data_IF_911966674962
#
_entry.id   IF_911966674962
#
_cell.length_a   1.000
_cell.length_b   1.000
_cell.length_c   1.000
_cell.angle_alpha   90.00
_cell.angle_beta   90.00
_cell.angle_gamma   90.00
#
_symmetry.space_group_name_H-M   'P 1'
#
loop_
_entity.id
_entity.type
_entity.pdbx_description
1 polymer ?
#
# COMPACT_ATOMS: atom_id res chain seq x y z
N UNK A 1 26.32 37.77 -1.00
CA UNK A 1 25.37 36.58 -0.71
C UNK A 1 25.54 35.83 0.35
N UNK A 2 24.92 35.65 1.28
CA UNK A 2 24.65 35.74 2.17
C UNK A 2 25.17 33.98 2.77
N UNK A 3 26.04 33.95 4.21
CA UNK A 3 26.64 32.96 4.65
C UNK A 3 25.85 31.57 4.06
N UNK A 4 24.51 31.68 4.63
CA UNK A 4 23.23 30.54 4.70
C UNK A 4 23.20 29.93 2.86
N UNK A 5 23.46 30.81 2.29
CA UNK A 5 23.41 30.37 0.92
C UNK A 5 24.32 29.45 0.17
N UNK A 6 25.57 30.17 0.42
CA UNK A 6 26.94 29.25 0.26
C UNK A 6 26.67 28.37 1.30
N UNK A 7 26.15 27.36 2.37
CA UNK A 7 26.26 26.76 3.28
C UNK A 7 25.43 25.83 2.61
N UNK A 8 24.16 26.39 1.78
CA UNK A 8 23.45 25.38 1.51
C UNK A 8 23.83 24.62 0.32
N UNK A 9 24.38 26.06 -0.90
CA UNK A 9 24.94 25.65 -2.19
C UNK A 9 26.25 24.48 -2.01
N UNK A 10 27.25 24.04 -1.07
CA UNK A 10 27.83 23.17 -0.49
C UNK A 10 26.99 22.44 0.27
N UNK A 11 25.92 22.01 1.13
CA UNK A 11 25.67 20.67 1.34
C UNK A 11 24.92 20.28 0.33
N UNK A 12 24.19 21.06 -0.93
CA UNK A 12 23.57 20.37 -2.32
C UNK A 12 24.67 19.45 -2.62
N UNK A 13 26.27 20.59 -2.94
CA UNK A 13 26.73 19.73 -3.78
C UNK A 13 28.02 18.61 -3.33
N UNK A 14 27.39 18.65 -1.94
CA UNK A 14 27.86 17.38 -0.62
C UNK A 14 27.35 16.34 -1.03
N UNK A 15 25.95 16.45 -1.04
CA UNK A 15 24.93 15.67 -1.18
C UNK A 15 24.76 14.74 -2.65
N UNK A 16 25.22 15.91 -3.57
CA UNK A 16 25.24 15.14 -4.91
C UNK A 16 26.27 14.74 -5.39
N UNK A 17 27.30 14.63 -4.50
CA UNK A 17 28.94 14.18 -4.49
C UNK A 17 28.94 13.00 -4.31
N UNK A 18 27.99 12.94 -2.86
CA UNK A 18 27.85 11.08 -1.82
C UNK A 18 26.71 10.47 -2.95
N UNK A 19 26.28 10.78 -3.94
CA UNK A 19 24.87 10.20 -4.44
C UNK A 19 25.79 9.82 -5.76
N UNK A 20 26.59 10.46 -6.53
CA UNK A 20 26.98 9.91 -7.93
C UNK A 20 28.65 10.18 -7.39
N UNK A 21 29.75 10.33 -6.83
CA UNK A 21 30.78 9.91 -6.22
C UNK A 21 30.44 8.65 -5.62
N UNK A 22 29.68 8.17 -5.24
CA UNK A 22 29.76 6.87 -4.44
C UNK A 22 30.56 5.86 -4.08
N UNK A 23 31.12 5.06 -5.39
CA UNK A 23 32.51 4.74 -5.54
C UNK A 23 33.67 4.51 -4.96
N UNK A 24 33.80 5.96 -4.84
CA UNK A 24 35.80 5.43 -4.03
C UNK A 24 35.76 6.17 -2.43
N UNK A 25 35.27 6.86 -1.98
CA UNK A 25 35.89 8.25 -0.71
C UNK A 25 34.62 7.41 0.07
N UNK A 26 33.59 7.09 -0.16
CA UNK A 26 32.23 6.43 0.71
C UNK A 26 32.10 5.29 0.78
N UNK A 27 32.38 4.89 0.09
CA UNK A 27 33.08 3.26 0.35
C UNK A 27 34.06 3.01 1.13
N UNK A 28 35.10 3.51 0.65
CA UNK A 28 36.50 3.11 1.56
C UNK A 28 35.96 3.49 3.54
N UNK A 29 35.38 4.73 3.66
CA UNK A 29 35.03 4.96 4.78
C UNK A 29 33.74 4.36 5.77
N UNK A 30 32.56 3.94 5.06
CA UNK A 30 31.56 2.72 5.26
C UNK A 30 32.54 0.95 5.39
N UNK A 31 33.22 0.73 4.46
CA UNK A 31 33.54 -0.34 4.69
C UNK A 31 34.84 -0.50 5.69
N UNK A 32 35.41 0.13 5.95
CA UNK A 32 36.26 0.56 7.22
C UNK A 32 35.47 0.29 8.78
N UNK A 33 34.37 0.84 8.48
CA UNK A 33 33.54 1.16 9.50
C UNK A 33 32.58 -0.11 9.74
N UNK A 34 32.07 -0.46 8.68
CA UNK A 34 30.98 -1.59 8.48
C UNK A 34 31.21 -2.75 8.03
N UNK A 35 32.69 -2.93 7.17
CA UNK A 35 33.04 -4.22 6.78
C UNK A 35 32.64 -3.98 4.85
N UNK A 36 32.32 -5.14 4.42
CA UNK A 36 32.12 -5.53 2.82
C UNK A 36 31.03 -5.29 2.39
N UNK A 37 30.61 -3.61 1.86
CA UNK A 37 29.14 -3.11 1.63
C UNK A 37 28.92 -4.05 0.93
N UNK A 38 27.65 -3.98 0.62
CA UNK A 38 26.30 -5.04 -0.21
C UNK A 38 26.08 -4.10 -1.08
N UNK A 39 26.24 -4.21 -2.18
CA UNK A 39 25.77 -3.59 -3.23
C UNK A 39 23.86 -4.97 -3.82
N UNK A 40 23.35 -3.87 -3.28
CA UNK A 40 22.15 -3.88 -3.65
C UNK A 40 21.66 -3.07 -4.96
N UNK A 41 22.06 -3.35 -5.97
CA UNK A 41 21.22 -2.56 -7.68
C UNK A 41 19.85 -2.58 -7.75
N UNK A 42 18.85 -2.10 -7.03
CA UNK A 42 17.86 -1.95 -6.76
C UNK A 42 17.26 -1.32 -8.23
N UNK A 43 18.06 -0.60 -8.78
CA UNK A 43 17.72 0.11 -10.24
C UNK A 43 18.03 -1.22 -11.54
N UNK A 44 18.73 -2.09 -11.01
CA UNK A 44 19.00 -3.51 -12.39
C UNK A 44 17.97 -4.85 -11.84
N UNK A 45 17.71 -4.63 -10.69
CA UNK A 45 16.42 -5.69 -10.48
C UNK A 45 15.00 -5.47 -11.46
N UNK A 46 15.09 -6.10 -12.62
CA UNK A 46 14.36 -6.32 -13.21
C UNK A 46 12.66 -6.41 -12.67
N UNK A 47 12.21 -5.95 -12.35
CA UNK A 47 11.05 -5.97 -10.90
C UNK A 47 9.73 -6.42 -11.35
N UNK A 48 9.49 -6.59 -13.35
CA UNK A 48 8.71 -7.29 -13.82
C UNK A 48 8.82 -8.66 -13.49
N UNK A 49 10.07 -9.68 -13.31
CA UNK A 49 10.14 -10.91 -13.28
C UNK A 49 10.58 -11.53 -11.95
N UNK A 50 11.40 -10.57 -11.07
CA UNK A 50 12.19 -10.76 -9.80
C UNK A 50 11.64 -10.05 -8.77
N UNK A 51 10.94 -8.97 -8.79
CA UNK A 51 9.79 -8.53 -7.43
C UNK A 51 8.77 -8.96 -7.17
N UNK A 52 8.69 -9.54 -5.30
CA UNK A 52 7.83 -10.15 -5.35
C UNK A 52 6.26 -9.20 -5.74
N UNK A 53 5.30 -9.78 -5.52
CA UNK A 53 4.21 -9.12 -5.90
C UNK A 53 3.24 -8.06 -4.86
N UNK A 54 4.16 -8.07 -4.00
CA UNK A 54 4.36 -6.95 -2.80
C UNK A 54 4.79 -5.93 -3.13
N UNK A 55 6.54 -6.18 -3.21
CA UNK A 55 7.38 -5.11 -3.87
C UNK A 55 6.68 -4.81 -4.76
N UNK A 56 6.44 -4.79 -5.68
CA UNK A 56 5.92 -4.40 -7.09
C UNK A 56 4.53 -3.92 -7.06
N UNK A 57 3.77 -3.67 -5.88
CA UNK A 57 2.72 -2.96 -5.68
C UNK A 57 3.16 -1.81 -5.17
N UNK A 58 4.53 -1.52 -4.52
CA UNK A 58 5.13 -0.42 -3.93
C UNK A 58 5.64 0.54 -4.80
N UNK A 59 6.39 -0.74 -5.60
CA UNK A 59 6.92 0.47 -6.46
C UNK A 59 6.01 0.78 -7.96
N UNK A 60 5.07 0.07 -8.12
CA UNK A 60 4.25 0.94 -9.34
C UNK A 60 3.29 1.86 -8.34
N UNK A 61 2.83 1.63 -7.18
CA UNK A 61 2.43 3.02 -6.42
C UNK A 61 3.40 4.21 -6.65
N UNK A 62 4.51 3.92 -5.88
CA UNK A 62 5.47 5.02 -6.06
C UNK A 62 5.35 5.52 -7.19
N UNK A 63 5.66 5.19 -8.47
CA UNK A 63 5.55 5.82 -10.06
C UNK A 63 4.37 6.00 -10.75
N UNK A 64 3.40 5.72 -9.86
CA UNK A 64 1.94 6.38 -10.15
C UNK A 64 1.93 7.35 -9.35
N UNK A 65 2.26 7.89 -8.54
CA UNK A 65 1.89 9.04 -7.01
C UNK A 65 3.07 9.82 -7.48
N UNK A 66 4.24 9.55 -7.78
CA UNK A 66 5.59 10.40 -7.64
C UNK A 66 5.69 11.63 -8.96
N UNK A 67 5.25 10.99 -10.25
CA UNK A 67 5.13 11.77 -11.59
C UNK A 67 3.97 11.96 -12.03
N UNK A 68 3.25 11.52 -12.47
CA UNK A 68 2.23 11.70 -12.75
C UNK A 68 0.89 12.96 -12.31
N UNK A 69 0.69 12.71 -11.19
CA UNK A 69 -0.41 13.74 -10.08
C UNK A 69 0.02 15.45 -9.90
N UNK A 70 1.77 15.33 -9.42
CA UNK A 70 2.52 16.39 -9.10
C UNK A 70 2.31 17.28 -10.79
N UNK A 71 2.81 16.17 -12.32
CA UNK A 71 2.30 17.22 -13.36
C UNK A 71 1.19 17.50 -13.59
N UNK A 72 0.11 16.78 -13.30
CA UNK A 72 -1.00 17.37 -13.02
C UNK A 72 -0.99 18.73 -12.61
N UNK A 73 -1.54 18.52 -11.10
CA UNK A 73 -1.52 19.73 -10.38
C UNK A 73 -0.48 20.83 -10.91
N UNK A 74 0.63 21.16 -11.02
CA UNK A 74 1.52 22.05 -12.20
C UNK A 74 0.87 22.47 -12.96
N UNK A 75 0.12 21.70 -13.77
CA UNK A 75 -0.60 22.48 -15.16
C UNK A 75 -1.49 23.23 -14.63
N UNK A 76 -2.57 22.65 -13.63
CA UNK A 76 -3.46 23.28 -13.33
C UNK A 76 -2.96 24.95 -12.59
N UNK A 77 -2.09 24.91 -12.17
CA UNK A 77 -1.00 26.22 -11.17
C UNK A 77 -0.64 26.83 -12.38
N UNK A 78 -0.06 26.73 -13.37
CA UNK A 78 0.35 27.45 -14.54
C UNK A 78 -0.76 28.11 -15.02
N UNK A 79 -1.66 27.14 -15.82
CA UNK A 79 -2.92 27.60 -16.33
C UNK A 79 -3.87 28.52 -15.61
N UNK A 80 -3.92 28.62 -14.44
CA UNK A 80 -4.31 29.39 -13.66
C UNK A 80 -4.07 30.89 -13.32
N UNK A 81 -2.16 31.01 -12.64
CA UNK A 81 -2.02 31.69 -13.39
C UNK A 81 -1.70 32.59 -14.34
N UNK A 82 -1.41 32.27 -15.23
CA UNK A 82 -1.59 32.75 -16.90
C UNK A 82 -2.64 33.44 -17.35
N UNK A 83 -3.91 33.30 -17.35
CA UNK A 83 -5.04 33.17 -17.13
C UNK A 83 -5.19 34.35 -16.48
N UNK A 84 -5.49 34.32 -15.32
CA UNK A 84 -5.48 34.93 -14.33
C UNK A 84 -4.74 36.67 -14.48
N UNK A 85 -3.51 36.52 -14.74
CA UNK A 85 -2.16 37.27 -15.26
C UNK A 85 -3.27 38.09 -16.18
N UNK A 86 -3.62 37.22 -17.22
CA UNK A 86 -4.27 37.84 -18.51
C UNK A 86 -5.56 38.73 -18.28
N UNK A 87 -6.43 38.08 -17.63
CA UNK A 87 -7.93 39.01 -17.19
C UNK A 87 -7.28 39.68 -16.42
N UNK A 88 -6.56 39.94 -15.72
CA UNK A 88 -6.18 41.54 -14.60
C UNK A 88 -5.58 42.29 -15.88
N UNK A 89 -4.61 41.81 -16.61
CA UNK A 89 -3.63 42.46 -17.87
C UNK A 89 -4.87 43.36 -18.38
N UNK A 90 -6.44 42.48 -18.74
CA UNK A 90 -7.39 43.03 -19.63
C UNK A 90 -8.55 44.11 -18.82
N UNK A 91 -8.19 43.66 -17.72
CA UNK A 91 -9.28 44.72 -16.71
C UNK A 91 -8.77 46.45 -16.61
N UNK A 92 -7.06 46.13 -16.83
CA UNK A 92 -6.25 47.27 -16.74
C UNK A 92 -6.50 48.42 -17.42
N UNK A 93 -6.50 47.81 -19.11
CA UNK A 93 -6.78 48.27 -20.33
C UNK A 93 -7.94 48.71 -20.55
N UNK A 94 -8.80 47.99 -20.71
CA UNK A 94 -10.04 48.25 -20.96
C UNK A 94 -11.06 48.81 -20.16
N UNK A 95 -11.10 48.50 -18.60
CA UNK A 95 -11.50 49.57 -17.54
C UNK A 95 -11.15 50.03 -16.83
N UNK A 96 -9.91 50.80 -16.92
CA UNK A 96 -8.49 51.48 -16.24
C UNK A 96 -8.44 51.25 -14.33
N UNK A 97 -9.12 49.59 -14.31
CA UNK A 97 -8.38 49.41 -13.14
C UNK A 97 -7.54 47.98 -12.60
N UNK A 98 -6.68 48.87 -12.17
CA UNK A 98 -5.50 47.99 -11.35
C UNK A 98 -5.90 47.08 -10.46
N UNK A 99 -5.35 45.53 -10.91
CA UNK A 99 -6.25 44.68 -9.33
C UNK A 99 -4.46 45.30 -8.18
N UNK A 100 -4.83 45.22 -7.55
CA UNK A 100 -3.35 44.83 -6.17
C UNK A 100 -2.67 43.66 -6.71
N UNK A 101 -1.43 43.66 -6.03
CA UNK A 101 -0.64 42.37 -6.05
C UNK A 101 -1.51 41.67 -4.88
N UNK A 102 -1.75 41.75 -4.22
CA UNK A 102 -2.62 40.85 -3.00
C UNK A 102 -3.65 40.39 -3.04
N UNK A 103 -4.68 41.10 -3.69
CA UNK A 103 -5.63 40.42 -4.58
C UNK A 103 -5.71 39.53 -5.71
N UNK A 104 -4.89 39.95 -6.99
CA UNK A 104 -4.30 39.09 -8.28
C UNK A 104 -3.59 37.51 -7.20
N UNK A 105 -3.02 37.50 -6.50
CA UNK A 105 -2.35 36.48 -5.61
C UNK A 105 -3.48 35.63 -4.81
N UNK A 106 -4.65 35.97 -4.46
CA UNK A 106 -5.63 35.51 -4.19
C UNK A 106 -6.75 34.89 -4.95
N UNK A 107 -6.54 36.20 -5.83
CA UNK A 107 -7.54 35.44 -7.36
C UNK A 107 -7.14 33.79 -8.12
N UNK A 108 -5.67 34.17 -8.01
CA UNK A 108 -5.05 32.88 -8.49
C UNK A 108 -4.81 31.95 -7.80
N UNK A 109 -4.59 31.92 -6.70
CA UNK A 109 -5.28 30.76 -5.44
C UNK A 109 -6.53 30.60 -4.81
N UNK A 110 -7.44 30.99 -5.37
CA UNK A 110 -8.78 30.95 -5.50
C UNK A 110 -8.99 29.83 -6.44
N UNK A 111 -8.54 30.49 -7.87
CA UNK A 111 -8.74 29.54 -8.86
C UNK A 111 -8.07 28.26 -9.01
N UNK A 112 -6.82 28.16 -8.26
CA UNK A 112 -6.12 26.93 -8.70
C UNK A 112 -7.10 26.07 -7.45
N UNK A 113 -7.60 26.30 -6.55
CA UNK A 113 -8.38 25.64 -5.68
C UNK A 113 -9.80 24.88 -6.09
N UNK A 114 -10.30 26.37 -7.23
CA UNK A 114 -11.82 26.06 -7.35
C UNK A 114 -11.57 24.81 -9.14
N UNK A 115 -10.44 25.21 -9.64
CA UNK A 115 -10.30 24.25 -10.60
C UNK A 115 -9.33 23.43 -10.26
N UNK A 116 -8.97 22.85 -9.78
CA UNK A 116 -8.25 21.34 -9.12
C UNK A 116 -9.26 20.79 -8.62
N UNK A 117 -10.15 21.51 -7.04
CA UNK A 117 -11.19 20.27 -7.09
C UNK A 117 -12.37 20.16 -8.04
N UNK A 118 -12.38 21.10 -9.14
CA UNK A 118 -13.73 20.90 -10.24
C UNK A 118 -12.71 19.52 -11.03
N UNK A 119 -11.38 19.94 -11.15
CA UNK A 119 -10.70 18.72 -12.09
C UNK A 119 -11.09 17.29 -11.07
N UNK A 120 -10.67 17.17 -10.20
CA UNK A 120 -10.53 16.24 -9.20
C UNK A 120 -9.31 16.08 -9.11
N UNK A 121 -7.86 16.75 -9.41
CA UNK A 121 -7.03 16.79 -8.92
C UNK A 121 -6.35 17.25 -7.74
N UNK A 122 -6.89 18.16 -7.10
CA UNK A 122 -6.92 18.61 -6.09
C UNK A 122 -8.24 18.29 -5.21
N UNK A 123 -7.86 17.20 -4.13
CA UNK A 123 -8.22 16.88 -3.23
C UNK A 123 -8.71 17.37 -2.05
N UNK A 124 -7.80 18.03 -2.15
CA UNK A 124 -7.32 19.11 -0.30
C UNK A 124 -7.46 20.21 -0.55
N UNK A 125 -8.17 20.45 -1.48
CA UNK A 125 -8.09 22.67 -1.43
C UNK A 125 -8.73 22.70 -0.06
N UNK A 126 -9.29 22.44 1.21
CA UNK A 126 -9.36 23.30 2.34
C UNK A 126 -8.05 23.08 3.50
N UNK A 127 -7.17 22.32 2.68
CA UNK A 127 -6.16 22.46 3.55
C UNK A 127 -5.34 23.73 3.51
N UNK A 128 -5.43 24.00 4.40
CA UNK A 128 -4.58 26.28 4.17
C UNK A 128 -3.20 25.80 4.12
N UNK A 129 -2.41 24.70 4.53
CA UNK A 129 -1.15 24.32 4.55
C UNK A 129 -0.61 23.97 2.33
N UNK A 130 -1.69 24.05 1.52
CA UNK A 130 -1.69 23.98 0.21
C UNK A 130 -1.36 25.11 -0.18
N UNK A 131 -1.69 26.28 0.47
CA UNK A 131 -1.29 28.13 -0.18
C UNK A 131 0.36 28.31 0.42
N UNK A 132 0.30 28.01 1.46
CA UNK A 132 2.13 27.62 1.71
C UNK A 132 2.83 26.89 1.30
N UNK A 133 2.76 25.80 1.33
CA UNK A 133 3.71 24.57 0.66
C UNK A 133 2.72 23.56 0.00
N UNK A 134 2.39 24.04 -1.20
CA UNK A 134 1.82 22.88 -1.85
C UNK A 134 2.36 21.14 -2.46
N UNK A 135 3.76 21.80 -2.60
CA UNK A 135 4.35 20.33 -2.63
C UNK A 135 3.88 19.10 -1.12
N UNK A 136 4.38 20.24 0.27
CA UNK A 136 4.22 19.70 1.71
C UNK A 136 2.68 18.68 1.64
N UNK A 137 2.16 19.71 1.26
CA UNK A 137 0.91 19.70 1.39
C UNK A 137 0.32 17.82 0.30
N UNK A 138 0.64 18.15 -0.95
CA UNK A 138 0.82 17.23 -2.11
C UNK A 138 1.17 15.65 -1.25
N UNK A 139 2.20 16.00 -0.75
CA UNK A 139 3.03 14.93 -0.18
C UNK A 139 2.49 13.74 1.01
N UNK A 140 1.79 14.97 1.95
CA UNK A 140 1.34 14.75 3.44
C UNK A 140 0.10 14.17 3.08
N UNK A 141 -0.88 14.51 1.89
CA UNK A 141 -2.30 13.90 1.61
C UNK A 141 -2.22 12.44 0.86
N UNK A 142 -0.71 12.59 0.31
CA UNK A 142 -0.56 11.03 -1.07
C UNK A 142 -0.39 10.29 0.69
N UNK A 143 0.87 10.58 1.45
CA UNK A 143 1.19 9.76 2.39
C UNK A 143 -0.13 9.26 3.41
N UNK A 144 -0.96 10.26 3.42
CA UNK A 144 -2.47 9.95 4.38
C UNK A 144 -3.27 8.60 3.52
N UNK A 145 -3.52 8.81 2.46
CA UNK A 145 -4.23 8.58 1.22
C UNK A 145 -3.54 6.70 1.59
N UNK A 146 -2.13 6.88 1.32
CA UNK A 146 -1.21 5.52 0.93
C UNK A 146 -1.55 4.53 2.40
N UNK A 147 -1.06 5.53 3.90
CA UNK A 147 -1.59 4.85 4.98
C UNK A 147 -2.73 4.39 5.25
N UNK A 148 -3.38 4.87 4.75
CA UNK A 148 -5.35 4.56 5.34
C UNK A 148 -5.56 3.52 4.37
N UNK A 149 -5.02 3.45 3.10
CA UNK A 149 -4.54 1.79 2.03
C UNK A 149 -4.35 0.64 2.52
N UNK A 150 -3.00 1.11 3.07
CA UNK A 150 -2.59 0.22 3.51
C UNK A 150 -2.76 -0.56 4.79
N UNK A 151 -3.28 0.84 5.64
CA UNK A 151 -4.19 -0.04 7.18
C UNK A 151 -5.07 -1.35 6.38
N UNK A 152 -6.36 -0.28 5.30
CA UNK A 152 -7.05 -0.89 4.83
C UNK A 152 -7.10 -2.87 4.13
N UNK A 153 -5.79 -2.48 3.59
CA UNK A 153 -5.35 -3.68 2.76
C UNK A 153 -4.57 -4.64 4.28
N UNK A 154 -4.03 -4.50 5.00
CA UNK A 154 -3.34 -4.91 6.11
C UNK A 154 -4.62 -5.57 7.15
N UNK A 155 -5.87 -4.95 7.31
CA UNK A 155 -6.55 -5.55 7.89
C UNK A 155 -7.23 -6.60 7.20
N UNK A 156 -7.82 -5.99 5.84
CA UNK A 156 -8.16 -7.28 4.29
C UNK A 156 -7.34 -8.51 4.79
N UNK A 157 -6.22 -8.53 4.60
CA UNK A 157 -5.33 -9.33 4.75
C UNK A 157 -4.84 -10.26 6.08
N UNK A 158 -5.15 -9.75 7.01
CA UNK A 158 -5.86 -10.43 8.57
C UNK A 158 -6.70 -11.30 8.20
N UNK A 159 -7.54 -10.52 8.02
CA UNK A 159 -9.13 -10.85 7.91
C UNK A 159 -8.77 -12.39 6.69
N UNK A 160 -8.45 -12.49 6.09
CA UNK A 160 -8.12 -13.41 5.01
C UNK A 160 -7.07 -14.75 5.83
N UNK A 161 -6.27 -13.98 6.31
CA UNK A 161 -5.22 -15.42 7.02
C UNK A 161 -6.07 -16.38 7.89
N UNK A 162 -7.00 -15.70 8.84
CA UNK A 162 -8.17 -16.62 9.59
C UNK A 162 -9.36 -17.05 8.84
N UNK A 163 -9.44 -16.68 7.74
CA UNK A 163 -10.49 -17.36 6.88
C UNK A 163 -9.76 -18.80 6.33
N UNK A 164 -8.82 -18.40 5.28
CA UNK A 164 -7.81 -19.49 4.97
C UNK A 164 -7.40 -20.65 5.98
N UNK A 165 -7.71 -20.41 7.10
CA UNK A 165 -7.29 -21.04 8.37
C UNK A 165 -8.96 -22.19 8.70
N UNK A 166 -9.64 -21.12 8.57
CA UNK A 166 -11.41 -21.51 8.68
C UNK A 166 -12.02 -22.54 7.62
N UNK A 167 -11.53 -22.33 6.16
CA UNK A 167 -11.17 -22.88 5.27
C UNK A 167 -10.96 -24.39 5.33
N UNK A 168 -9.44 -24.46 6.21
CA UNK A 168 -8.81 -25.57 5.66
C UNK A 168 -9.65 -26.51 7.28
N UNK A 169 -10.09 -25.70 8.51
CA UNK A 169 -10.48 -26.62 9.14
C UNK A 169 -11.94 -27.08 8.54
N UNK A 170 -13.07 -26.43 7.82
CA UNK A 170 -14.24 -26.70 7.24
C UNK A 170 -13.91 -28.02 5.94
N UNK A 171 -12.92 -27.89 5.44
CA UNK A 171 -12.63 -29.24 4.54
C UNK A 171 -11.64 -30.22 5.47
N UNK A 172 -11.19 -30.61 6.40
CA UNK A 172 -11.37 -31.51 7.76
C UNK A 172 -12.38 -31.91 8.14
N UNK A 173 -13.06 -30.46 8.50
CA UNK A 173 -14.29 -31.19 9.22
C UNK A 173 -15.47 -32.35 7.58
N UNK A 174 -15.72 -31.57 6.62
CA UNK A 174 -15.94 -32.30 5.61
C UNK A 174 -14.96 -33.57 4.97
N UNK A 175 -14.29 -33.66 5.46
CA UNK A 175 -13.47 -35.15 4.99
C UNK A 175 -13.78 -35.95 5.64
N UNK A 176 -14.14 -35.26 7.65
CA UNK A 176 -14.21 -36.52 8.51
C UNK A 176 -15.95 -37.14 8.52
N UNK A 177 -16.74 -36.00 7.96
CA UNK A 177 -18.25 -36.34 7.93
C UNK A 177 -18.71 -37.66 6.72
N UNK A 178 -17.46 -37.30 5.67
CA UNK A 178 -18.24 -38.53 4.26
C UNK A 178 -16.87 -39.82 4.68
N UNK A 179 -15.97 -39.26 5.94
CA UNK A 179 -15.09 -40.78 5.84
C UNK A 179 -15.75 -41.92 7.33
N UNK A 180 -15.39 -43.06 7.33
CA UNK A 180 -15.65 -44.29 7.79
C UNK A 180 -15.21 -43.81 9.47
N UNK A 181 -15.42 -42.42 9.84
CA UNK A 181 -14.68 -41.82 10.98
C UNK A 181 -15.72 -41.72 12.35
N UNK A 182 -17.36 -42.22 11.97
CA UNK A 182 -17.92 -41.46 12.42
C UNK A 182 -18.14 -42.35 14.28
N UNK A 183 -17.90 -43.24 14.39
CA UNK A 183 -17.69 -44.15 15.24
C UNK A 183 -16.20 -43.91 16.27
N UNK A 184 -15.45 -43.13 15.92
CA UNK A 184 -13.93 -42.59 16.29
C UNK A 184 -14.16 -41.29 17.32
N UNK A 185 -13.29 -41.08 18.39
CA UNK A 185 -13.42 -39.75 19.30
C UNK A 185 -11.78 -39.28 17.58
N UNK A 186 -12.18 -37.90 17.57
CA UNK A 186 -11.72 -37.12 16.83
C UNK A 186 -11.06 -36.45 17.27
N UNK A 187 -9.91 -35.65 17.61
CA UNK A 187 -8.72 -34.22 18.09
C UNK A 187 -8.66 -33.67 16.65
N UNK A 188 -9.31 -32.93 16.58
CA UNK A 188 -9.00 -31.65 15.50
C UNK A 188 -7.39 -30.58 16.16
N UNK A 189 -6.60 -30.50 15.95
CA UNK A 189 -5.58 -29.65 16.22
C UNK A 189 -5.17 -28.24 15.28
N UNK A 190 -5.09 -26.99 16.01
CA UNK A 190 -4.92 -26.01 15.04
C UNK A 190 -4.16 -25.06 16.18
N UNK A 191 -2.86 -24.05 15.56
CA UNK A 191 -2.57 -22.72 16.20
C UNK A 191 -2.99 -21.79 15.82
N UNK A 192 -4.32 -22.33 15.13
CA UNK A 192 -5.52 -20.63 15.23
C UNK A 192 -6.30 -20.49 15.78
N UNK A 193 -6.27 -19.48 17.56
CA UNK A 193 -7.13 -19.10 18.36
C UNK A 193 -8.28 -18.80 17.74
N UNK A 194 -8.11 -17.78 16.88
CA UNK A 194 -8.96 -17.28 16.50
C UNK A 194 -10.35 -17.85 15.73
N UNK A 195 -9.28 -19.39 14.69
CA UNK A 195 -10.22 -19.74 13.74
C UNK A 195 -11.23 -21.06 14.65
N UNK A 196 -10.30 -21.09 15.51
CA UNK A 196 -10.89 -21.98 16.74
C UNK A 196 -12.46 -21.75 17.15
N UNK A 197 -11.82 -20.45 17.73
CA UNK A 197 -13.37 -19.29 18.69
C UNK A 197 -14.36 -19.01 17.81
N UNK A 198 -13.94 -18.38 16.28
CA UNK A 198 -15.03 -18.59 15.40
C UNK A 198 -15.88 -19.88 15.12
N UNK A 199 -14.89 -20.89 14.91
CA UNK A 199 -16.06 -22.10 14.76
C UNK A 199 -16.90 -22.28 15.86
N UNK A 200 -16.28 -22.47 17.05
CA UNK A 200 -17.37 -22.80 18.13
C UNK A 200 -18.35 -22.18 18.36
N UNK A 201 -18.56 -20.24 18.50
CA UNK A 201 -19.23 -19.34 18.24
C UNK A 201 -20.32 -19.35 16.80
N UNK A 202 -19.82 -20.27 16.60
CA UNK A 202 -20.79 -20.20 14.96
C UNK A 202 -20.96 -18.95 14.65
N UNK A 203 -20.15 -18.13 14.27
CA UNK A 203 -20.50 -16.86 14.00
C UNK A 203 -20.94 -17.05 12.24
N UNK A 204 -21.95 -15.75 12.02
CA UNK A 204 -22.63 -16.40 10.50
C UNK A 204 -21.56 -15.82 10.03
N UNK A 205 -20.66 -16.83 9.15
CA UNK A 205 -19.57 -16.72 8.57
C UNK A 205 -19.64 -16.44 6.95
N UNK A 206 -19.46 -15.08 6.36
CA UNK A 206 -20.09 -14.79 5.03
C UNK A 206 -18.81 -15.30 4.34
N UNK A 207 -18.60 -16.23 3.38
CA UNK A 207 -18.36 -17.09 2.44
C UNK A 207 -18.07 -16.55 1.16
N UNK A 208 -17.39 -16.22 0.30
CA UNK A 208 -17.51 -15.45 -0.96
C UNK A 208 -16.98 -16.46 -1.97
N UNK A 209 -17.05 -17.40 -1.84
CA UNK A 209 -16.60 -18.68 -2.36
C UNK A 209 -17.12 -20.01 -2.68
N UNK A 210 -17.76 -20.78 -1.34
CA UNK A 210 -18.64 -21.84 -1.06
C UNK A 210 -19.65 -22.03 -0.08
N UNK A 211 -20.91 -21.70 -1.26
CA UNK A 211 -22.38 -22.06 -0.16
C UNK A 211 -22.47 -22.23 1.13
N UNK A 212 -24.05 -22.28 1.72
CA UNK A 212 -24.01 -22.60 2.78
C UNK A 212 -22.87 -23.32 3.53
N UNK A 213 -22.04 -22.96 4.88
CA UNK A 213 -21.54 -23.82 5.42
C UNK A 213 -22.48 -25.23 6.21
N UNK A 214 -21.93 -26.34 6.20
CA UNK A 214 -22.84 -27.32 6.59
C UNK A 214 -22.76 -27.36 7.87
N UNK A 215 -24.09 -27.98 8.42
CA UNK A 215 -24.35 -27.62 10.03
C UNK A 215 -22.99 -28.29 10.71
N UNK A 216 -22.24 -27.62 11.68
CA UNK A 216 -20.96 -27.86 12.28
C UNK A 216 -21.05 -28.59 13.48
N UNK A 217 -22.44 -28.38 14.17
CA UNK A 217 -23.16 -29.15 15.13
C UNK A 217 -23.36 -30.48 14.81
N UNK A 218 -23.81 -30.60 13.65
CA UNK A 218 -24.18 -31.84 13.44
C UNK A 218 -23.16 -32.78 13.46
N UNK A 219 -22.18 -32.05 12.43
CA UNK A 219 -20.54 -32.73 12.47
C UNK A 219 -19.40 -32.89 13.23
N UNK A 220 -19.50 -32.63 13.74
CA UNK A 220 -18.70 -32.10 15.14
C UNK A 220 -19.07 -32.88 16.44
N UNK A 221 -20.46 -33.70 16.54
CA UNK A 221 -20.91 -34.20 17.67
C UNK A 221 -20.56 -34.70 19.39
N UNK A 222 -20.59 -35.59 19.71
CA UNK A 222 -20.21 -36.01 20.84
C UNK A 222 -18.54 -36.29 20.73
N UNK A 223 -18.10 -36.71 19.33
CA UNK A 223 -16.92 -37.33 19.32
C UNK A 223 -15.97 -36.73 18.50
N UNK A 224 -15.75 -35.33 18.15
CA UNK A 224 -14.80 -34.30 17.99
C UNK A 224 -14.98 -33.50 18.81
N UNK A 225 -13.54 -33.20 19.10
CA UNK A 225 -13.00 -32.24 19.74
C UNK A 225 -11.99 -31.09 19.03
N UNK A 226 -12.00 -29.93 19.61
CA UNK A 226 -11.09 -28.77 18.55
C UNK A 226 -10.11 -28.29 20.01
N UNK A 227 -9.05 -28.33 19.77
CA UNK A 227 -7.57 -28.28 20.35
C UNK A 227 -7.34 -27.39 19.96
N UNK A 228 -6.53 -26.13 20.83
CA UNK A 228 -5.55 -25.50 20.18
C UNK A 228 -3.94 -26.25 20.83
N UNK A 229 -3.21 -26.09 19.57
CA UNK A 229 -1.75 -26.64 19.83
C UNK A 229 -0.95 -25.24 19.39
N UNK A 230 0.08 -25.31 20.23
CA UNK A 230 1.60 -24.23 20.10
C UNK A 230 1.99 -23.99 18.59
N UNK A 231 2.11 -23.23 17.48
CA UNK A 231 2.80 -23.39 16.87
C UNK A 231 4.39 -24.40 16.34
N UNK A 232 5.10 -23.99 17.03
CA UNK A 232 5.62 -25.23 17.28
C UNK A 232 5.70 -26.82 16.83
N UNK A 233 4.19 -27.24 17.30
CA UNK A 233 3.66 -28.41 17.27
C UNK A 233 3.19 -28.70 16.36
N UNK A 234 2.55 -27.26 15.23
CA UNK A 234 1.62 -27.83 13.97
C UNK A 234 2.84 -27.27 13.05
N UNK A 235 4.26 -27.73 12.96
CA UNK A 235 4.88 -27.35 11.62
C UNK A 235 5.22 -27.80 10.47
N UNK A 236 4.93 -28.84 10.69
CA UNK A 236 4.10 -30.16 9.74
C UNK A 236 3.07 -29.26 8.57
N UNK A 237 1.92 -29.16 9.67
CA UNK A 237 0.74 -28.81 8.81
C UNK A 237 0.96 -27.64 7.99
N UNK A 238 1.72 -26.91 8.96
CA UNK A 238 2.19 -25.69 8.23
C UNK A 238 3.21 -25.37 6.82
N UNK A 239 4.06 -26.41 6.99
CA UNK A 239 4.89 -26.77 5.91
C UNK A 239 4.26 -26.91 4.61
N UNK A 240 3.15 -28.36 5.17
CA UNK A 240 2.38 -28.66 4.11
C UNK A 240 1.16 -28.14 3.30
N UNK A 241 0.79 -27.28 4.19
CA UNK A 241 0.01 -25.79 4.02
C UNK A 241 0.45 -24.69 2.94
N UNK A 242 2.27 -24.34 3.11
CA UNK A 242 2.96 -23.63 2.18
C UNK A 242 3.62 -24.66 1.12
N UNK A 243 3.68 -25.96 1.22
CA UNK A 243 3.94 -26.71 -0.37
C UNK A 243 2.60 -27.16 -0.79
N UNK A 244 1.62 -27.15 -0.46
CA UNK A 244 0.17 -27.61 -0.98
C UNK A 244 -0.24 -26.32 -1.90
N UNK A 245 -0.43 -24.97 -1.61
CA UNK A 245 0.31 -23.84 -1.88
C UNK A 245 1.56 -23.89 -3.32
N UNK A 246 1.20 -25.24 -3.93
CA UNK A 246 1.87 -25.14 -5.02
C UNK A 246 1.86 -23.89 -6.34
N UNK A 247 3.04 -22.75 -5.36
CA UNK A 247 2.68 -21.34 -6.24
C UNK A 247 2.62 -21.44 -7.78
N UNK A 248 3.36 -22.67 -8.74
CA UNK A 248 3.69 -22.71 -10.28
C UNK A 248 2.46 -23.33 -10.54
N UNK A 249 1.47 -24.08 -9.62
CA UNK A 249 -0.43 -24.41 -10.17
C UNK A 249 -1.22 -23.50 -9.53
N UNK A 250 -0.91 -22.50 -8.81
CA UNK A 250 -1.27 -21.30 -9.09
C UNK A 250 -1.09 -20.29 -9.16
N UNK A 251 -0.16 -20.02 -9.79
CA UNK A 251 0.59 -19.03 -10.87
C UNK A 251 -0.28 -19.44 -12.33
N UNK A 252 0.46 -20.27 -12.59
CA UNK A 252 -0.50 -20.95 -13.84
C UNK A 252 -2.31 -20.97 -13.92
N UNK A 253 -2.60 -21.59 -12.83
CA UNK A 253 -4.30 -20.88 -13.01
C UNK A 253 -4.40 -19.51 -13.44
N UNK A 254 -4.09 -18.67 -12.36
CA UNK A 254 -3.47 -17.34 -12.12
C UNK A 254 -3.63 -16.54 -13.80
N UNK A 255 -2.65 -16.83 -14.34
CA UNK A 255 -2.24 -16.89 -15.51
C UNK A 255 -2.78 -17.48 -16.84
N UNK A 256 -3.90 -18.23 -16.84
CA UNK A 256 -4.61 -19.15 -17.23
C UNK A 256 -6.22 -18.46 -17.54
N UNK A 257 -6.19 -17.63 -16.42
CA UNK A 257 -7.72 -17.13 -15.75
C UNK A 257 -8.00 -15.96 -16.30
N UNK A 258 -6.76 -15.38 -17.55
CA UNK A 258 -7.23 -14.22 -18.59
C UNK A 258 -7.95 -13.01 -17.77
N UNK A 259 -7.76 -12.50 -16.36
CA UNK A 259 -8.81 -11.09 -15.99
C UNK A 259 -7.04 -9.92 -16.17
#
# INVERSE_FOLDING_TARGET
MSLKLKNFALLAKWWWRSYRERDALWNIILSQRFGKVFHYALNEVNWSHDGSPIVRSFVDVKKYYEGKQIDKIWRIVVATTTWSILLARNEALFQNRRLGRELLEFVILTRIDKWGKASGVIKFGNDPFWKVNPHGAIALYTHKISRDYWKYKFVSYNLCSVNTEIEAFLHVISLISVGEFANKRIVICSDSVNALEQIRIELPYYYPIQGRIPNIKSILGWTTFLHYVPRNLNLEVDSLAKSGLNRKAMAFFWASAGL
#
